data_IF_663559793992
#
_entry.id   IF_663559793992
#
_cell.length_a   1.000
_cell.length_b   1.000
_cell.length_c   1.000
_cell.angle_alpha   90.00
_cell.angle_beta   90.00
_cell.angle_gamma   90.00
#
_symmetry.space_group_name_H-M   'P 1'
#
loop_
_entity.id
_entity.type
_entity.pdbx_description
1 polymer ?
#
# COMPACT_ATOMS: atom_id res chain seq x y z
N UNK A 1 19.18 -21.47 11.02
CA UNK A 1 17.97 -22.06 11.03
C UNK A 1 17.13 -20.89 11.19
N UNK A 2 16.57 -21.22 12.42
CA UNK A 2 15.68 -19.85 12.75
C UNK A 2 15.72 -18.72 12.14
N UNK A 3 16.81 -18.32 12.30
CA UNK A 3 17.28 -16.94 11.13
C UNK A 3 16.83 -17.06 9.99
N UNK A 4 16.92 -17.75 9.25
CA UNK A 4 16.00 -17.57 8.13
C UNK A 4 15.01 -17.76 7.58
N UNK A 5 14.10 -17.85 8.82
CA UNK A 5 12.59 -18.07 8.66
C UNK A 5 12.55 -16.44 9.56
N UNK A 6 13.03 -16.59 10.26
CA UNK A 6 12.98 -14.77 11.12
C UNK A 6 13.08 -14.24 9.66
N UNK A 7 13.89 -14.02 9.00
CA UNK A 7 14.29 -13.12 7.61
C UNK A 7 13.02 -13.21 6.94
N UNK A 8 12.35 -14.24 6.22
CA UNK A 8 11.13 -14.20 5.85
C UNK A 8 9.99 -13.72 6.33
N UNK A 9 10.09 -13.62 7.75
CA UNK A 9 8.89 -12.75 8.37
C UNK A 9 8.60 -11.40 8.32
N UNK A 10 10.57 -10.94 8.47
CA UNK A 10 10.75 -9.44 8.67
C UNK A 10 10.15 -9.01 7.37
N UNK A 11 10.49 -9.74 5.98
CA UNK A 11 9.89 -8.94 4.68
C UNK A 11 8.58 -8.86 4.97
N UNK A 12 8.32 -7.90 4.08
CA UNK A 12 6.37 -7.24 3.79
C UNK A 12 5.85 -8.34 2.72
N UNK A 13 4.72 -7.52 3.07
CA UNK A 13 3.53 -8.56 2.20
C UNK A 13 3.05 -7.87 1.48
N UNK A 14 2.68 -7.76 0.05
CA UNK A 14 2.36 -7.09 -0.61
C UNK A 14 0.62 -7.14 -0.58
N UNK A 15 -0.61 -6.96 0.30
CA UNK A 15 -2.22 -7.69 0.58
C UNK A 15 -2.67 -7.12 -0.71
N UNK A 16 -3.69 -7.98 -1.05
CA UNK A 16 -4.82 -7.97 -1.94
C UNK A 16 -6.08 -6.94 -1.04
N UNK A 17 -6.60 -5.69 -0.91
CA UNK A 17 -7.18 -5.17 -0.40
C UNK A 17 -8.64 -4.99 -1.55
N UNK A 18 -9.81 -5.47 -0.57
CA UNK A 18 -11.26 -5.48 -1.39
C UNK A 18 -11.76 -4.71 -0.58
N UNK A 19 -13.18 -4.42 -1.50
CA UNK A 19 -14.75 -4.08 -0.63
C UNK A 19 -14.73 -4.70 0.87
N UNK A 20 -14.59 -5.81 0.70
CA UNK A 20 -15.08 -7.02 1.70
C UNK A 20 -14.00 -6.62 2.97
N UNK A 21 -12.58 -6.82 2.40
CA UNK A 21 -11.59 -7.09 3.82
C UNK A 21 -11.28 -5.42 3.85
N UNK A 22 -11.61 -4.32 3.24
CA UNK A 22 -10.72 -2.86 3.88
C UNK A 22 -10.66 -3.02 5.46
N UNK A 23 -12.33 -2.71 5.59
CA UNK A 23 -12.35 -2.67 7.32
C UNK A 23 -11.82 -3.57 8.15
N UNK A 24 -11.45 -4.54 7.76
CA UNK A 24 -10.70 -5.46 9.06
C UNK A 24 -9.38 -5.17 8.48
N UNK A 25 -8.57 -5.07 7.82
CA UNK A 25 -7.32 -5.30 7.00
C UNK A 25 -6.41 -3.93 7.10
N UNK A 26 -7.23 -3.11 7.23
CA UNK A 26 -7.04 -1.92 6.61
C UNK A 26 -7.05 -0.82 8.09
N UNK A 27 -8.90 -0.83 8.28
CA UNK A 27 -9.17 0.56 9.33
C UNK A 27 -9.01 -0.17 10.99
N UNK A 28 -8.97 -1.60 10.76
CA UNK A 28 -8.87 -1.88 11.78
C UNK A 28 -7.16 -2.30 12.09
N UNK A 29 -6.10 -1.93 11.46
CA UNK A 29 -5.17 -2.23 11.31
C UNK A 29 -4.35 -1.51 12.60
N UNK A 30 -3.47 -2.51 13.75
CA UNK A 30 -2.76 -1.96 14.53
C UNK A 30 -1.34 -0.90 13.99
N UNK A 31 -1.26 -1.23 12.75
CA UNK A 31 0.36 -0.66 12.05
C UNK A 31 -0.51 0.20 11.03
N UNK A 32 0.11 1.45 10.94
CA UNK A 32 -0.30 2.22 9.80
C UNK A 32 -0.27 1.67 8.37
N UNK A 33 -0.35 1.89 7.19
CA UNK A 33 -1.31 0.76 6.74
C UNK A 33 -1.50 1.85 5.18
N UNK A 34 -0.65 1.33 4.02
CA UNK A 34 -0.11 1.84 3.57
C UNK A 34 -0.88 0.98 1.86
N UNK A 35 -1.73 2.14 1.32
CA UNK A 35 -2.59 1.28 0.34
C UNK A 35 -2.76 2.33 -1.14
N UNK A 36 -2.62 0.94 -2.09
CA UNK A 36 -2.04 1.92 -3.50
C UNK A 36 -3.39 1.57 -4.22
N UNK A 37 -4.23 2.47 -4.50
CA UNK A 37 -5.52 2.44 -5.32
C UNK A 37 -4.88 2.16 -6.85
N UNK A 38 -5.03 1.03 -8.04
CA UNK A 38 -4.84 0.96 -8.95
C UNK A 38 -5.25 0.43 -10.17
N UNK A 39 -5.55 0.28 -11.46
CA UNK A 39 -5.47 -0.12 -12.59
C UNK A 39 -4.96 -0.62 -13.42
N UNK A 40 -4.00 -1.73 -12.85
CA UNK A 40 -3.07 -2.91 -13.41
C UNK A 40 -3.26 -3.31 -14.91
N UNK A 41 -4.89 -3.28 -15.13
CA UNK A 41 -4.65 -3.85 -16.12
C UNK A 41 -4.82 -2.99 -17.54
N UNK A 42 -4.35 -1.75 -17.39
CA UNK A 42 -4.39 -0.39 -18.31
C UNK A 42 -3.58 0.70 -18.51
N UNK A 43 -3.35 0.72 -16.47
CA UNK A 43 -2.58 1.93 -16.51
C UNK A 43 -0.96 1.27 -16.07
N UNK A 44 -0.19 2.03 -17.38
CA UNK A 44 1.36 1.75 -17.22
C UNK A 44 1.95 2.91 -15.64
N UNK A 45 1.61 3.72 -15.56
CA UNK A 45 2.23 4.04 -14.04
C UNK A 45 1.92 3.26 -12.77
N UNK A 46 0.32 2.83 -13.03
CA UNK A 46 0.29 1.96 -12.06
C UNK A 46 0.96 0.87 -11.86
N UNK A 47 1.30 -0.32 -13.44
CA UNK A 47 2.43 -1.35 -13.09
C UNK A 47 3.52 -1.13 -12.78
N UNK A 48 4.22 0.18 -13.15
CA UNK A 48 5.17 0.23 -12.86
C UNK A 48 5.69 0.48 -11.01
N UNK A 49 4.91 1.49 -10.71
CA UNK A 49 4.59 1.47 -9.14
C UNK A 49 4.53 0.52 -8.58
N UNK A 50 3.69 -0.58 -8.85
CA UNK A 50 3.61 -2.21 -8.43
C UNK A 50 4.58 -2.60 -8.58
N UNK A 51 5.88 -2.94 -9.70
CA UNK A 51 6.90 -3.25 -9.83
C UNK A 51 7.31 -2.85 -8.30
N UNK A 52 7.57 -1.50 -8.39
CA UNK A 52 8.49 -1.08 -7.09
C UNK A 52 7.69 -0.98 -5.93
N UNK A 53 6.50 -1.66 -5.62
CA UNK A 53 6.22 -1.86 -4.42
C UNK A 53 6.82 -3.43 -4.18
N UNK A 54 6.50 -4.01 -5.23
CA UNK A 54 6.92 -5.54 -4.64
C UNK A 54 8.03 -6.25 -4.65
N UNK A 55 8.99 -5.32 -5.35
CA UNK A 55 10.26 -5.78 -5.78
C UNK A 55 11.04 -5.27 -4.95
N UNK A 56 11.31 -3.93 -4.31
CA UNK A 56 12.08 -3.02 -3.54
C UNK A 56 10.83 -2.48 -2.25
N UNK A 57 9.98 -2.48 -1.88
CA UNK A 57 9.26 -1.25 -1.15
C UNK A 57 9.13 -2.19 0.00
N UNK A 58 8.09 -3.64 -0.25
CA UNK A 58 8.27 -4.45 0.68
C UNK A 58 9.71 -5.62 1.35
N UNK A 59 10.40 -5.06 0.45
CA UNK A 59 11.66 -5.91 1.11
C UNK A 59 12.50 -4.71 1.79
N UNK A 60 12.42 -3.45 2.04
CA UNK A 60 13.21 -2.22 2.80
C UNK A 60 12.61 -2.52 4.57
N UNK A 61 13.07 -2.46 5.08
CA UNK A 61 13.17 -2.21 6.84
C UNK A 61 11.76 -1.79 7.29
N UNK A 62 11.16 -0.35 6.24
CA UNK A 62 9.76 0.37 6.25
C UNK A 62 8.55 -0.52 6.99
N UNK A 63 8.84 -1.92 5.61
CA UNK A 63 7.87 -2.89 6.23
C UNK A 63 7.48 -3.55 7.35
N UNK A 64 8.65 -3.47 8.39
CA UNK A 64 8.50 -3.66 9.94
C UNK A 64 7.38 -2.76 10.80
N UNK A 65 7.58 -1.31 10.22
CA UNK A 65 6.50 -0.05 10.46
C UNK A 65 5.03 -0.16 10.23
N UNK A 66 4.63 -0.56 8.65
CA UNK A 66 3.76 -0.38 8.41
C UNK A 66 3.52 -1.48 7.51
N UNK A 67 1.96 -1.70 7.08
CA UNK A 67 1.49 -2.64 6.27
C UNK A 67 1.12 -1.93 4.91
N UNK A 68 1.61 -2.73 3.55
CA UNK A 68 0.60 -2.44 2.42
C UNK A 68 0.14 -3.35 1.66
N UNK A 69 -0.95 -2.70 0.88
CA UNK A 69 -1.69 -3.48 0.23
C UNK A 69 -1.75 -2.61 -0.83
N UNK A 70 -2.73 -3.32 -1.41
CA UNK A 70 -3.17 -3.11 -3.34
C UNK A 70 -4.79 -2.85 -3.39
N UNK A 71 -5.11 -2.25 -4.33
CA UNK A 71 -6.29 -2.13 -4.47
C UNK A 71 -6.70 -2.06 -6.02
N UNK A 72 -7.64 -3.20 -6.20
CA UNK A 72 -8.07 -2.98 -7.67
C UNK A 72 -9.55 -1.93 -8.20
N UNK A 73 -9.23 -0.62 -8.61
CA UNK A 73 -9.99 -0.12 -8.78
C UNK A 73 -11.20 -0.54 -9.72
N UNK A 74 -11.22 -0.95 -10.65
CA UNK A 74 -11.79 -1.66 -11.55
C UNK A 74 -12.53 -2.91 -10.97
N UNK A 75 -12.00 -3.44 -10.03
CA UNK A 75 -12.69 -4.71 -10.06
C UNK A 75 -13.30 -4.84 -8.50
N UNK A 76 -12.58 -5.58 -7.24
CA UNK A 76 -12.68 -6.21 -5.98
C UNK A 76 -13.01 -4.62 -5.54
N UNK A 77 -12.19 -3.50 -5.63
CA UNK A 77 -11.91 -2.39 -4.66
C UNK A 77 -12.68 -1.20 -5.13
N UNK A 78 -13.63 -1.30 -6.33
CA UNK A 78 -14.55 -0.59 -6.82
C UNK A 78 -15.46 0.37 -5.71
N UNK A 79 -15.78 0.09 -4.58
CA UNK A 79 -16.45 0.73 -3.90
C UNK A 79 -15.52 1.68 -2.55
N UNK A 80 -14.71 1.08 -2.32
CA UNK A 80 -13.72 1.93 -1.56
C UNK A 80 -12.79 2.43 -2.20
N UNK A 81 -12.85 2.40 -3.72
CA UNK A 81 -12.18 3.33 -4.22
C UNK A 81 -12.88 4.50 -4.98
N UNK A 82 -14.13 4.63 -4.21
CA UNK A 82 -14.92 5.57 -4.91
C UNK A 82 -15.21 6.18 -3.43
N UNK A 83 -15.26 5.56 -2.31
CA UNK A 83 -15.19 6.26 -0.60
C UNK A 83 -14.74 6.71 -0.58
N UNK A 84 -13.02 6.45 -0.95
CA UNK A 84 -12.06 6.98 -0.90
C UNK A 84 -11.38 8.01 -1.18
N UNK A 85 -12.24 8.73 -2.44
CA UNK A 85 -12.27 9.36 -3.44
C UNK A 85 -11.50 9.68 -4.37
N UNK A 86 -10.54 8.56 -4.70
CA UNK A 86 -9.70 8.16 -5.78
C UNK A 86 -9.87 8.49 -7.19
N UNK A 87 -9.23 9.67 -8.10
CA UNK A 87 -9.95 10.29 -9.12
C UNK A 87 -9.11 9.88 -9.92
N UNK A 88 -7.72 9.49 -9.93
CA UNK A 88 -6.38 9.36 -10.89
C UNK A 88 -6.29 7.87 -10.17
N UNK A 89 -5.59 7.23 -11.12
CA UNK A 89 -4.65 6.20 -10.82
C UNK A 89 -2.95 6.05 -10.91
N UNK A 90 -2.00 5.79 -10.23
CA UNK A 90 -2.02 5.34 -9.15
C UNK A 90 -2.53 6.45 -8.06
N UNK A 91 -2.79 5.89 -7.31
CA UNK A 91 -2.89 6.84 -5.54
C UNK A 91 -2.73 5.95 -4.65
N UNK A 92 -1.91 6.54 -3.64
CA UNK A 92 -1.60 5.90 -2.55
C UNK A 92 -2.20 6.61 -1.40
N UNK A 93 -2.56 6.11 -0.43
CA UNK A 93 -3.01 6.44 0.70
C UNK A 93 -2.46 5.85 2.29
N UNK A 94 -2.07 6.76 3.25
CA UNK A 94 -1.63 5.92 4.13
C UNK A 94 -2.96 6.52 4.86
N UNK A 95 -3.12 5.62 5.97
CA UNK A 95 -4.48 4.98 7.29
C UNK A 95 -3.65 4.56 8.38
N UNK A 96 -3.96 5.57 9.23
CA UNK A 96 -2.98 4.84 10.70
C UNK A 96 -4.23 5.40 11.67
N UNK A 97 -4.78 4.75 12.58
CA UNK A 97 -5.87 4.24 13.46
C UNK A 97 -7.07 4.44 13.00
N UNK A 98 -7.19 4.29 11.34
CA UNK A 98 -8.65 3.72 10.95
C UNK A 98 -9.02 5.76 9.90
N UNK A 99 -7.78 6.75 9.96
CA UNK A 99 -8.09 7.40 9.78
C UNK A 99 -6.97 7.46 8.41
N UNK A 100 -7.18 8.34 7.37
CA UNK A 100 -6.66 8.90 5.74
C UNK A 100 -5.48 9.91 6.74
N UNK A 101 -4.60 9.78 6.81
CA UNK A 101 -3.12 10.60 6.95
C UNK A 101 -2.51 11.50 6.12
N UNK A 102 -2.65 10.56 5.03
CA UNK A 102 -1.53 11.30 3.99
C UNK A 102 -1.76 10.63 2.10
N UNK A 103 -1.75 11.56 1.39
CA UNK A 103 -2.01 10.78 -0.32
C UNK A 103 -0.90 11.26 -0.98
N UNK A 104 -0.37 10.21 -2.05
CA UNK A 104 0.38 10.58 -3.11
C UNK A 104 -0.39 10.38 -4.16
N UNK A 105 -0.45 11.10 -5.47
CA UNK A 105 -0.87 10.83 -6.60
C UNK A 105 0.30 10.06 -7.20
N UNK A 106 0.06 9.36 -8.25
CA UNK A 106 1.11 8.34 -9.76
C UNK A 106 2.39 8.15 -9.21
N UNK A 107 3.18 7.85 -10.06
CA UNK A 107 4.63 6.55 -9.81
C UNK A 107 5.58 7.45 -9.26
N UNK A 108 6.12 6.89 -8.17
CA UNK A 108 7.91 7.82 -7.90
C UNK A 108 8.59 6.45 -7.96
N UNK A 109 9.91 7.24 -7.85
CA UNK A 109 10.62 6.10 -7.11
C UNK A 109 10.50 5.45 -6.18
N UNK A 110 11.26 4.44 -5.76
CA UNK A 110 11.38 3.82 -4.42
C UNK A 110 11.65 4.66 -2.97
N UNK A 111 12.72 5.57 -3.19
CA UNK A 111 13.24 6.25 -2.34
C UNK A 111 12.25 7.02 -2.18
N UNK A 112 12.00 8.10 -3.07
CA UNK A 112 10.82 9.33 -2.75
C UNK A 112 9.72 8.95 -2.15
N UNK A 113 9.21 7.39 -2.40
CA UNK A 113 7.98 6.66 -1.33
C UNK A 113 8.46 6.36 -0.40
N UNK A 114 9.37 5.90 0.51
CA UNK A 114 9.72 5.29 1.10
C UNK A 114 9.93 6.80 2.11
N UNK A 115 10.72 7.80 1.68
CA UNK A 115 10.84 9.04 2.95
C UNK A 115 9.47 9.72 3.02
N UNK A 116 8.52 9.20 1.81
CA UNK A 116 7.35 9.92 1.94
C UNK A 116 6.52 9.37 3.47
N UNK A 117 6.82 7.75 3.06
CA UNK A 117 5.70 6.87 4.40
C UNK A 117 6.59 6.99 5.64
N UNK A 118 7.65 7.42 5.69
CA UNK A 118 8.41 7.55 6.83
C UNK A 118 7.82 9.01 7.76
N UNK A 119 7.76 9.65 6.58
CA UNK A 119 7.62 11.30 6.92
C UNK A 119 5.97 11.35 7.89
N UNK A 120 5.06 10.91 6.74
CA UNK A 120 3.79 10.51 7.72
C UNK A 120 3.36 9.89 8.61
N UNK A 121 4.60 8.87 8.89
CA UNK A 121 4.15 8.11 9.97
C UNK A 121 4.69 8.60 11.51
N UNK A 122 5.57 9.54 11.51
CA UNK A 122 6.49 9.95 12.75
C UNK A 122 5.70 10.60 13.38
#
# INVERSE_FOLDING_TARGET
MKKILNISNLMGKLNEITDQNFKTEVLESTKPYVVTYSALSYCQPCIQLHKILKNEIINHPISEKVNFGTVAVEDKGINISSQAGVRGVPTTIIYKNGEKISEKVGSVRSQIFIDWVQSAIV
#
